data_IF_404221919110
#
_entry.id   IF_404221919110
#
_cell.length_a   1.000
_cell.length_b   1.000
_cell.length_c   1.000
_cell.angle_alpha   90.00
_cell.angle_beta   90.00
_cell.angle_gamma   90.00
#
_symmetry.space_group_name_H-M   'P 1'
#
loop_
_entity.id
_entity.type
_entity.pdbx_description
1 polymer ?
#
# COMPACT_ATOMS: atom_id res chain seq x y z
N UNK A 1 -134.63 15.01 -76.29
CA UNK A 1 -135.36 14.17 -74.78
C UNK A 1 -136.25 15.41 -73.37
N UNK A 2 -137.66 14.89 -73.69
CA UNK A 2 -137.78 16.18 -72.40
C UNK A 2 -137.91 15.30 -71.29
N UNK A 3 -137.02 15.93 -70.03
CA UNK A 3 -136.98 15.73 -68.50
C UNK A 3 -138.23 14.94 -68.25
N UNK A 4 -138.38 13.94 -67.46
CA UNK A 4 -139.33 13.33 -66.59
C UNK A 4 -139.66 14.16 -65.79
N UNK A 5 -140.31 14.38 -65.64
CA UNK A 5 -140.82 15.47 -64.47
C UNK A 5 -142.08 14.78 -63.26
N UNK A 6 -141.47 14.76 -61.50
CA UNK A 6 -141.94 13.80 -60.66
C UNK A 6 -142.45 14.71 -60.54
N UNK A 7 -144.27 14.19 -60.23
CA UNK A 7 -145.09 14.78 -59.35
C UNK A 7 -145.10 15.18 -57.50
N UNK A 8 -145.52 16.32 -57.64
CA UNK A 8 -145.00 17.03 -55.72
C UNK A 8 -145.62 15.65 -55.57
N UNK A 9 -146.49 15.19 -55.26
CA UNK A 9 -147.08 13.87 -54.22
C UNK A 9 -146.54 12.60 -54.24
N UNK A 10 -145.89 12.32 -55.37
CA UNK A 10 -145.00 10.97 -55.57
C UNK A 10 -143.62 11.03 -54.71
N UNK A 11 -143.05 12.82 -54.88
CA UNK A 11 -142.18 12.69 -53.88
C UNK A 11 -142.32 12.87 -52.43
N UNK A 12 -143.45 13.39 -51.85
CA UNK A 12 -143.83 13.28 -50.52
C UNK A 12 -144.23 11.74 -50.39
N UNK A 13 -145.11 11.27 -51.02
CA UNK A 13 -144.93 9.66 -50.99
C UNK A 13 -143.88 8.75 -50.65
N UNK A 14 -142.79 9.11 -51.27
CA UNK A 14 -141.74 8.46 -51.27
C UNK A 14 -140.83 8.92 -49.89
N UNK A 15 -141.36 9.97 -49.61
CA UNK A 15 -140.30 10.65 -48.29
C UNK A 15 -141.35 9.45 -47.61
N UNK A 16 -142.38 9.44 -47.03
CA UNK A 16 -142.98 8.94 -46.03
C UNK A 16 -142.73 7.47 -45.65
N UNK A 17 -142.80 6.88 -47.14
CA UNK A 17 -142.67 5.13 -46.86
C UNK A 17 -140.90 5.37 -46.91
N UNK A 18 -139.78 6.00 -46.84
CA UNK A 18 -138.75 6.41 -46.52
C UNK A 18 -139.03 6.74 -44.36
N UNK A 19 -139.44 7.13 -44.22
CA UNK A 19 -140.35 7.19 -42.84
C UNK A 19 -140.41 5.98 -42.33
N UNK A 20 -141.65 5.46 -42.49
CA UNK A 20 -142.25 4.43 -42.53
C UNK A 20 -141.26 3.41 -42.02
N UNK A 21 -140.29 3.35 -42.73
CA UNK A 21 -139.12 2.50 -42.88
C UNK A 21 -137.89 3.09 -42.01
N UNK A 22 -138.11 3.60 -41.22
CA UNK A 22 -136.84 4.25 -40.58
C UNK A 22 -135.66 4.95 -41.17
N UNK A 23 -135.84 4.77 -42.14
CA UNK A 23 -134.84 4.89 -42.97
C UNK A 23 -134.46 6.45 -43.47
N UNK A 24 -133.18 7.29 -43.04
CA UNK A 24 -132.64 8.65 -43.62
C UNK A 24 -133.12 9.21 -44.94
N UNK A 25 -134.19 10.19 -44.78
CA UNK A 25 -134.53 10.95 -46.36
C UNK A 25 -133.66 12.02 -46.28
N UNK A 26 -132.69 11.59 -47.35
CA UNK A 26 -131.79 12.01 -48.19
C UNK A 26 -132.56 12.48 -49.96
N UNK A 27 -132.30 13.21 -50.61
CA UNK A 27 -132.03 13.56 -52.15
C UNK A 27 -132.01 12.77 -52.56
N UNK A 28 -131.04 11.63 -52.54
CA UNK A 28 -130.49 10.61 -53.11
C UNK A 28 -131.05 9.23 -52.89
N UNK A 29 -132.09 9.24 -51.66
CA UNK A 29 -132.63 7.75 -51.28
C UNK A 29 -134.08 8.55 -51.90
N UNK A 30 -134.66 9.17 -51.66
CA UNK A 30 -135.58 9.90 -52.43
C UNK A 30 -135.79 9.56 -54.06
N UNK A 31 -134.35 9.89 -54.73
CA UNK A 31 -134.19 9.29 -56.06
C UNK A 31 -134.66 7.92 -56.27
N UNK A 32 -133.96 6.98 -55.35
CA UNK A 32 -134.14 5.76 -55.77
C UNK A 32 -135.26 5.43 -55.03
N UNK A 33 -136.32 6.01 -54.45
CA UNK A 33 -137.79 5.65 -54.56
C UNK A 33 -138.66 5.97 -55.47
N UNK A 34 -138.36 7.01 -55.98
CA UNK A 34 -139.10 7.97 -57.06
C UNK A 34 -138.49 7.30 -58.51
N UNK A 35 -137.58 6.67 -58.48
CA UNK A 35 -137.01 6.14 -60.12
C UNK A 35 -136.40 6.78 -60.68
N UNK A 36 -136.14 8.34 -60.37
CA UNK A 36 -135.21 9.19 -61.18
C UNK A 36 -135.53 10.76 -60.43
N UNK A 37 -135.04 11.43 -61.05
CA UNK A 37 -134.80 12.95 -60.90
C UNK A 37 -133.65 13.46 -60.17
N UNK A 38 -134.19 14.95 -60.06
CA UNK A 38 -132.57 15.67 -59.39
C UNK A 38 -132.63 15.62 -58.06
N UNK A 39 -131.58 14.96 -57.08
CA UNK A 39 -131.71 14.78 -55.56
C UNK A 39 -131.98 16.16 -55.09
N UNK A 40 -131.84 17.43 -55.54
CA UNK A 40 -131.75 18.95 -54.76
C UNK A 40 -133.28 18.63 -54.33
N UNK A 41 -134.07 19.21 -55.70
CA UNK A 41 -135.41 19.22 -56.13
C UNK A 41 -136.21 18.43 -54.69
N UNK A 42 -136.04 16.94 -55.64
CA UNK A 42 -136.30 16.38 -54.49
C UNK A 42 -136.64 16.45 -52.62
N UNK A 43 -135.68 17.00 -52.46
CA UNK A 43 -135.09 16.89 -51.41
C UNK A 43 -135.49 18.22 -50.44
N UNK A 44 -135.12 19.17 -51.00
CA UNK A 44 -136.20 20.33 -51.17
C UNK A 44 -138.00 20.77 -51.01
N UNK A 45 -138.56 20.01 -52.07
CA UNK A 45 -139.94 19.11 -51.78
C UNK A 45 -140.21 18.58 -50.49
N UNK A 46 -139.39 17.79 -50.08
CA UNK A 46 -139.77 16.68 -48.92
C UNK A 46 -139.49 17.82 -47.69
N UNK A 47 -138.28 18.51 -47.77
CA UNK A 47 -138.18 19.67 -46.40
C UNK A 47 -139.04 20.47 -46.53
N UNK A 48 -140.00 21.29 -47.73
CA UNK A 48 -141.20 22.44 -47.37
C UNK A 48 -142.29 21.14 -47.06
N UNK A 49 -142.81 20.10 -47.58
CA UNK A 49 -143.46 19.60 -46.82
C UNK A 49 -143.31 18.82 -45.05
N UNK A 50 -142.43 18.82 -44.86
CA UNK A 50 -142.02 18.42 -43.43
C UNK A 50 -142.25 20.35 -42.47
N UNK A 51 -141.38 20.84 -42.83
CA UNK A 51 -141.61 22.36 -42.80
C UNK A 51 -142.81 22.60 -42.72
N UNK A 52 -143.95 22.42 -43.63
CA UNK A 52 -145.25 22.64 -43.67
C UNK A 52 -146.09 21.79 -42.01
N UNK A 53 -145.59 19.97 -41.87
CA UNK A 53 -145.92 19.31 -41.08
C UNK A 53 -145.42 20.12 -39.68
N UNK A 54 -144.35 20.86 -39.44
CA UNK A 54 -143.89 21.51 -38.51
C UNK A 54 -144.22 22.73 -37.98
N UNK A 55 -144.78 23.04 -38.85
CA UNK A 55 -145.80 24.52 -38.13
C UNK A 55 -146.53 23.71 -37.16
N UNK A 56 -146.01 23.75 -36.05
CA UNK A 56 -146.86 24.02 -34.44
C UNK A 56 -147.70 24.88 -34.38
N UNK A 57 -148.58 25.22 -34.88
CA UNK A 57 -149.64 26.29 -34.21
C UNK A 57 -149.30 26.36 -32.96
N UNK A 58 -148.62 27.38 -32.27
CA UNK A 58 -148.52 27.50 -30.76
C UNK A 58 -149.91 27.88 -30.64
N UNK A 59 -150.71 26.72 -29.97
CA UNK A 59 -151.93 26.72 -28.93
C UNK A 59 -151.13 28.10 -27.73
N UNK A 60 -152.07 28.98 -27.14
CA UNK A 60 -151.42 29.71 -26.16
C UNK A 60 -152.00 28.51 -25.13
N UNK A 61 -150.36 28.17 -24.00
CA UNK A 61 -150.79 27.53 -23.42
C UNK A 61 -151.68 28.47 -22.14
N UNK A 62 -152.70 27.37 -21.50
CA UNK A 62 -153.61 27.88 -20.31
C UNK A 62 -153.07 28.08 -19.34
N UNK A 63 -152.93 29.20 -18.55
CA UNK A 63 -151.83 29.50 -17.46
C UNK A 63 -152.09 28.44 -16.54
N UNK A 64 -151.54 27.61 -15.86
CA UNK A 64 -151.52 27.45 -14.47
C UNK A 64 -152.52 28.04 -13.35
N UNK A 65 -153.64 27.58 -12.93
CA UNK A 65 -153.98 27.73 -11.80
C UNK A 65 -153.33 28.79 -10.87
N UNK A 66 -153.21 29.88 -10.19
CA UNK A 66 -152.54 30.68 -9.53
C UNK A 66 -152.04 30.05 -8.20
N UNK A 67 -153.25 29.29 -7.74
CA UNK A 67 -152.50 27.90 -6.12
C UNK A 67 -151.65 27.14 -6.75
N UNK A 68 -151.68 26.59 -8.11
CA UNK A 68 -150.73 25.53 -8.72
C UNK A 68 -149.30 26.43 -8.76
N UNK A 69 -149.09 27.59 -9.39
CA UNK A 69 -148.08 28.26 -9.57
C UNK A 69 -147.41 28.41 -8.51
N UNK A 70 -147.86 29.03 -7.73
CA UNK A 70 -147.60 29.45 -6.25
C UNK A 70 -147.28 28.15 -5.27
N UNK A 71 -147.27 27.42 -5.62
CA UNK A 71 -146.99 26.08 -4.98
C UNK A 71 -145.85 25.12 -5.66
N UNK A 72 -145.76 25.58 -7.20
CA UNK A 72 -144.32 24.99 -7.37
C UNK A 72 -143.22 25.82 -7.36
N UNK A 73 -143.78 27.49 -7.42
CA UNK A 73 -142.70 28.31 -6.89
C UNK A 73 -142.00 28.17 -5.95
N UNK A 74 -142.63 27.90 -4.71
CA UNK A 74 -142.44 27.44 -3.44
C UNK A 74 -141.60 26.61 -3.25
N UNK A 75 -142.03 25.65 -3.92
CA UNK A 75 -141.05 24.19 -3.95
C UNK A 75 -139.96 24.51 -4.89
N UNK A 76 -140.43 25.00 -5.60
CA UNK A 76 -138.86 25.61 -6.61
C UNK A 76 -137.69 26.00 -5.62
N UNK A 77 -137.99 27.39 -4.77
CA UNK A 77 -137.58 28.28 -4.36
C UNK A 77 -136.80 27.31 -2.88
N UNK A 78 -137.47 26.53 -2.04
CA UNK A 78 -136.92 25.68 -1.06
C UNK A 78 -136.04 24.80 -1.64
N UNK A 79 -136.23 24.20 -2.64
CA UNK A 79 -135.70 23.17 -3.29
C UNK A 79 -134.08 23.69 -3.77
N UNK A 80 -134.33 24.96 -4.45
CA UNK A 80 -132.68 25.41 -4.34
C UNK A 80 -132.18 26.71 -3.17
N UNK A 81 -133.05 27.19 -2.05
CA UNK A 81 -132.33 26.94 -1.04
C UNK A 81 -131.34 26.01 -0.41
N UNK A 82 -131.74 24.64 -0.40
CA UNK A 82 -131.18 23.61 0.05
C UNK A 82 -130.37 23.03 -0.56
N UNK A 83 -130.35 23.01 -2.19
CA UNK A 83 -129.21 22.92 -2.72
C UNK A 83 -127.82 24.03 -2.70
N UNK A 84 -128.62 25.55 -2.38
CA UNK A 84 -127.23 26.39 -2.15
C UNK A 84 -126.59 25.74 -0.64
N UNK A 85 -127.51 25.17 0.41
CA UNK A 85 -127.06 24.99 1.93
C UNK A 85 -125.98 23.71 1.27
N UNK A 86 -126.84 23.02 1.01
CA UNK A 86 -125.56 21.78 0.88
C UNK A 86 -123.87 21.95 -0.11
N UNK A 87 -124.36 22.83 -1.35
CA UNK A 87 -123.23 23.04 -2.26
C UNK A 87 -122.31 24.06 -0.79
N UNK A 88 -122.72 24.99 -0.20
CA UNK A 88 -121.73 25.56 0.87
C UNK A 88 -121.51 24.14 1.77
N UNK A 89 -121.92 23.45 2.28
CA UNK A 89 -121.38 22.94 3.17
C UNK A 89 -120.57 21.86 2.69
N UNK A 90 -120.57 21.23 1.22
CA UNK A 90 -119.56 20.51 0.19
C UNK A 90 -118.56 21.44 0.39
N UNK A 91 -118.22 22.68 -0.07
CA UNK A 91 -117.35 23.63 -0.31
C UNK A 91 -116.84 23.19 1.22
N UNK A 92 -117.50 24.33 2.23
CA UNK A 92 -116.52 23.80 3.34
C UNK A 92 -116.07 22.61 4.04
N UNK A 93 -116.53 21.03 3.44
CA UNK A 93 -116.12 20.13 3.83
C UNK A 93 -114.91 19.90 3.17
N UNK A 94 -114.85 20.31 1.47
CA UNK A 94 -113.87 20.01 0.36
C UNK A 94 -112.79 20.94 0.91
N UNK A 95 -112.65 22.66 1.33
CA UNK A 95 -111.61 23.21 1.78
C UNK A 95 -110.68 22.88 3.01
N UNK A 96 -111.72 22.53 4.39
CA UNK A 96 -111.13 21.71 5.42
C UNK A 96 -110.42 20.40 4.70
N UNK A 97 -111.13 19.35 4.29
CA UNK A 97 -110.34 18.20 4.03
C UNK A 97 -108.50 18.31 2.88
N UNK A 98 -108.37 19.61 2.48
CA UNK A 98 -107.78 20.04 1.19
C UNK A 98 -106.89 21.04 2.54
N UNK A 99 -107.25 21.55 3.29
CA UNK A 99 -106.02 22.19 4.42
C UNK A 99 -105.78 21.38 4.92
N UNK A 100 -106.14 20.37 5.42
CA UNK A 100 -105.60 19.22 6.34
C UNK A 100 -104.45 18.14 5.33
N UNK A 101 -104.99 18.14 3.82
CA UNK A 101 -104.28 18.00 3.79
C UNK A 101 -102.81 18.33 2.94
N UNK A 102 -102.99 19.77 3.00
CA UNK A 102 -101.71 20.77 2.90
C UNK A 102 -100.74 20.90 3.91
N UNK A 103 -101.48 20.70 5.10
CA UNK A 103 -100.68 20.94 6.57
C UNK A 103 -100.03 19.47 6.75
N UNK A 104 -100.38 18.42 6.33
CA UNK A 104 -99.77 16.96 6.39
C UNK A 104 -98.81 17.15 5.15
N UNK A 105 -99.06 17.57 4.28
CA UNK A 105 -97.79 17.69 3.34
C UNK A 105 -97.01 18.78 3.58
N UNK A 106 -96.98 19.60 4.29
CA UNK A 106 -96.43 20.60 4.91
C UNK A 106 -95.31 20.02 6.05
N UNK A 107 -96.12 19.20 7.38
CA UNK A 107 -95.63 18.96 7.84
C UNK A 107 -94.12 17.97 7.37
N UNK A 108 -94.71 16.98 7.13
CA UNK A 108 -94.32 16.15 6.08
C UNK A 108 -92.80 16.42 5.51
N UNK A 109 -93.04 17.22 4.64
CA UNK A 109 -91.97 18.25 3.77
C UNK A 109 -90.84 18.87 4.51
N UNK A 110 -91.63 19.46 6.24
CA UNK A 110 -90.51 19.98 6.91
C UNK A 110 -89.78 19.18 7.76
N UNK A 111 -90.19 17.93 8.24
CA UNK A 111 -89.79 17.00 8.58
C UNK A 111 -88.25 15.89 7.93
N UNK A 112 -88.58 15.95 6.28
CA UNK A 112 -87.96 15.30 5.47
C UNK A 112 -86.98 16.17 5.33
N UNK A 113 -86.77 17.79 5.34
CA UNK A 113 -86.32 18.96 5.29
C UNK A 113 -85.12 19.04 6.24
N UNK A 114 -85.63 18.77 7.14
CA UNK A 114 -84.88 18.90 8.73
C UNK A 114 -84.34 17.64 9.05
N UNK A 115 -84.63 16.47 8.24
CA UNK A 115 -83.80 15.12 8.43
C UNK A 115 -82.44 15.52 7.32
N UNK A 116 -82.85 15.50 6.18
CA UNK A 116 -81.61 16.08 5.41
C UNK A 116 -80.68 17.07 5.57
N UNK A 117 -81.08 18.31 6.40
CA UNK A 117 -80.49 19.35 6.69
C UNK A 117 -79.61 18.24 8.28
N UNK A 118 -80.01 17.64 8.72
CA UNK A 118 -79.09 16.73 9.73
C UNK A 118 -78.21 16.00 9.26
N UNK A 119 -78.76 15.00 8.41
CA UNK A 119 -77.70 14.36 7.65
C UNK A 119 -76.72 14.85 6.47
N UNK A 120 -76.98 16.11 6.35
CA UNK A 120 -75.97 16.74 5.73
C UNK A 120 -74.97 17.56 6.46
N UNK A 121 -75.33 17.89 7.72
CA UNK A 121 -74.12 18.72 8.47
C UNK A 121 -73.35 17.13 9.41
N UNK A 122 -74.19 16.31 9.26
CA UNK A 122 -73.31 15.27 10.04
C UNK A 122 -72.49 14.53 8.52
N UNK A 123 -72.47 14.70 7.49
CA UNK A 123 -71.70 14.36 6.40
C UNK A 123 -70.67 15.53 6.51
N UNK A 124 -71.00 16.85 6.49
CA UNK A 124 -69.87 17.96 6.67
C UNK A 124 -68.91 17.26 7.63
N UNK A 125 -69.46 17.62 8.99
CA UNK A 125 -68.14 16.92 9.79
C UNK A 125 -67.57 15.90 10.06
N UNK A 126 -68.23 14.48 8.71
CA UNK A 126 -67.41 13.88 8.66
C UNK A 126 -65.96 14.15 7.69
N UNK A 127 -66.53 15.11 6.59
CA UNK A 127 -65.15 15.39 5.64
C UNK A 127 -64.75 16.59 6.84
N UNK A 128 -65.02 17.49 7.25
CA UNK A 128 -63.30 17.90 7.79
C UNK A 128 -62.84 17.05 8.77
N UNK A 129 -63.38 16.17 9.27
CA UNK A 129 -62.70 15.20 10.35
C UNK A 129 -61.94 14.09 9.43
N UNK A 130 -62.18 13.91 7.80
CA UNK A 130 -61.24 13.29 6.88
C UNK A 130 -60.63 14.08 6.25
N UNK A 131 -60.34 15.89 6.40
CA UNK A 131 -59.49 16.46 5.48
C UNK A 131 -58.53 16.63 6.65
N UNK A 132 -59.26 16.67 8.33
CA UNK A 132 -58.11 17.07 9.13
C UNK A 132 -56.83 16.05 9.04
N UNK A 133 -57.42 14.83 9.24
CA UNK A 133 -56.76 12.80 9.19
C UNK A 133 -55.61 13.36 7.87
N UNK A 134 -56.46 13.64 6.78
CA UNK A 134 -55.41 13.89 5.68
C UNK A 134 -54.12 14.71 5.57
N UNK A 135 -54.39 16.16 6.03
CA UNK A 135 -53.78 16.74 6.58
C UNK A 135 -52.01 16.32 7.38
N UNK A 136 -52.83 16.23 8.81
CA UNK A 136 -52.60 14.99 9.44
C UNK A 136 -51.08 13.65 8.95
N UNK A 137 -51.55 13.13 8.02
CA UNK A 137 -50.86 12.15 7.48
C UNK A 137 -49.82 12.35 6.44
N UNK A 138 -50.06 13.82 5.52
CA UNK A 138 -49.85 14.35 4.61
C UNK A 138 -48.59 14.88 5.18
N UNK A 139 -48.66 15.69 6.28
CA UNK A 139 -47.32 16.37 7.42
C UNK A 139 -46.32 14.80 8.03
N UNK A 140 -47.14 14.04 8.21
CA UNK A 140 -46.26 12.79 9.09
C UNK A 140 -45.09 12.03 7.86
N UNK A 141 -46.09 12.19 6.31
CA UNK A 141 -45.71 11.57 5.26
C UNK A 141 -44.24 12.23 5.39
N UNK A 142 -44.58 13.76 4.88
CA UNK A 142 -43.25 14.78 5.06
C UNK A 142 -42.21 14.29 5.92
N UNK A 143 -42.82 14.58 6.90
CA UNK A 143 -42.23 14.55 8.15
C UNK A 143 -40.89 13.02 7.69
N UNK A 144 -41.74 11.87 7.33
CA UNK A 144 -40.75 10.80 7.17
C UNK A 144 -39.92 10.68 6.02
N UNK A 145 -40.45 11.28 5.18
CA UNK A 145 -39.30 11.62 3.61
C UNK A 145 -38.38 12.71 3.96
N UNK A 146 -38.56 13.38 4.60
CA UNK A 146 -37.27 14.28 5.21
C UNK A 146 -36.19 13.43 6.20
N UNK A 147 -36.66 12.60 7.20
CA UNK A 147 -35.64 11.99 7.82
C UNK A 147 -35.36 10.56 7.49
N UNK A 148 -35.94 10.28 5.97
CA UNK A 148 -35.31 8.84 5.32
C UNK A 148 -34.25 9.95 4.33
N UNK A 149 -34.12 11.07 3.82
CA UNK A 149 -33.39 12.12 3.11
C UNK A 149 -32.34 12.11 4.32
N UNK A 150 -32.48 12.79 5.56
CA UNK A 150 -31.64 12.86 6.18
C UNK A 150 -30.61 11.59 6.72
N UNK A 151 -30.86 10.42 7.27
CA UNK A 151 -30.73 9.41 7.47
C UNK A 151 -29.75 8.56 6.35
N UNK A 152 -29.82 8.95 4.92
CA UNK A 152 -29.86 8.13 3.97
C UNK A 152 -28.30 9.61 3.75
N UNK A 153 -28.65 11.08 3.88
CA UNK A 153 -27.22 11.58 3.74
C UNK A 153 -25.97 11.14 4.90
N UNK A 154 -26.24 11.19 5.74
CA UNK A 154 -25.67 10.59 7.03
C UNK A 154 -25.01 9.41 7.14
N UNK A 155 -25.62 7.96 6.24
CA UNK A 155 -25.14 7.25 6.02
C UNK A 155 -24.14 7.39 5.06
N UNK A 156 -24.54 8.17 3.73
CA UNK A 156 -23.24 8.19 2.84
C UNK A 156 -22.37 8.60 3.18
N UNK A 157 -22.14 9.82 4.21
CA UNK A 157 -21.36 10.56 4.78
C UNK A 157 -20.27 9.59 5.89
N UNK A 158 -21.02 8.91 6.36
CA UNK A 158 -20.27 7.82 6.99
C UNK A 158 -19.82 6.03 6.42
N UNK A 159 -19.91 6.21 5.39
CA UNK A 159 -19.47 5.29 4.55
C UNK A 159 -18.88 5.47 3.70
N UNK A 160 -18.09 7.24 3.11
CA UNK A 160 -17.13 7.66 3.09
C UNK A 160 -16.11 7.95 4.05
N UNK A 161 -16.00 8.43 4.84
CA UNK A 161 -15.27 8.35 5.89
C UNK A 161 -14.92 6.70 6.57
N UNK A 162 -15.89 5.56 6.80
CA UNK A 162 -15.29 4.61 6.53
C UNK A 162 -13.97 3.95 5.04
N UNK A 163 -14.62 4.41 4.11
CA UNK A 163 -13.44 3.77 3.28
C UNK A 163 -12.54 5.04 3.73
N UNK A 164 -11.80 6.28 3.46
CA UNK A 164 -11.17 6.85 4.00
C UNK A 164 -10.29 6.38 4.70
N UNK A 165 -10.89 6.42 6.31
CA UNK A 165 -10.45 5.04 7.19
C UNK A 165 -9.79 3.77 6.91
N UNK A 166 -10.66 2.96 6.33
CA UNK A 166 -9.81 2.18 5.61
C UNK A 166 -8.28 2.10 4.85
N UNK A 167 -8.29 3.45 3.98
CA UNK A 167 -7.85 3.34 2.90
C UNK A 167 -6.19 3.88 3.92
N UNK A 168 -6.73 4.55 4.70
CA UNK A 168 -5.49 5.14 6.24
C UNK A 168 -4.99 3.70 6.75
N UNK A 169 -5.97 3.19 7.21
CA UNK A 169 -5.31 1.83 7.70
C UNK A 169 -4.33 1.05 6.89
N UNK A 170 -5.16 0.39 5.85
CA UNK A 170 -4.14 0.16 4.69
C UNK A 170 -2.57 0.42 4.39
N UNK A 171 -2.71 1.80 4.09
CA UNK A 171 -1.33 2.54 3.82
C UNK A 171 -0.78 2.23 4.96
N UNK A 172 -0.99 2.70 6.84
CA UNK A 172 -0.17 2.89 7.61
C UNK A 172 0.21 0.97 8.04
N UNK A 173 -0.27 0.04 7.34
CA UNK A 173 -0.29 -1.38 7.37
C UNK A 173 0.96 -1.74 6.58
N UNK A 174 1.12 -1.22 5.38
CA UNK A 174 1.88 -1.29 4.40
C UNK A 174 3.22 -0.46 4.55
N UNK A 175 3.04 0.83 5.30
CA UNK A 175 4.27 1.04 5.55
C UNK A 175 4.86 0.40 6.86
N UNK A 176 4.23 0.20 8.12
CA UNK A 176 4.54 -0.71 9.51
C UNK A 176 5.61 -1.72 8.61
N UNK A 177 5.03 -2.51 7.69
CA UNK A 177 5.24 -4.48 7.25
C UNK A 177 6.97 -3.55 6.01
N UNK A 178 6.76 -2.82 5.31
CA UNK A 178 7.97 -2.23 4.86
C UNK A 178 9.13 -1.59 6.08
N UNK A 179 8.51 -1.00 6.77
CA UNK A 179 9.88 -0.51 8.05
C UNK A 179 9.87 -2.01 9.19
N UNK A 180 9.40 -2.67 9.26
CA UNK A 180 9.65 -4.08 9.67
C UNK A 180 10.71 -4.93 9.16
N UNK A 181 10.65 -4.91 7.68
CA UNK A 181 11.13 -5.60 6.73
C UNK A 181 12.55 -5.02 6.50
N UNK A 182 12.65 -3.66 6.20
CA UNK A 182 14.26 -3.06 6.77
C UNK A 182 14.60 -2.77 7.67
N UNK A 183 13.64 -2.92 9.43
CA UNK A 183 14.85 -2.93 10.07
C UNK A 183 15.27 -4.56 10.23
N UNK A 184 14.54 -5.36 9.78
CA UNK A 184 15.26 -6.88 9.57
C UNK A 184 16.46 -7.11 8.70
N UNK A 185 16.19 -6.29 7.86
CA UNK A 185 17.01 -6.60 6.47
C UNK A 185 18.88 -5.81 7.39
N UNK A 186 18.30 -4.72 8.01
CA UNK A 186 19.61 -4.13 8.37
C UNK A 186 20.20 -4.94 9.79
N UNK A 187 18.81 -5.73 10.54
CA UNK A 187 19.81 -6.32 11.55
C UNK A 187 20.34 -7.31 10.84
N UNK A 188 20.22 -7.83 10.08
CA UNK A 188 21.08 -8.89 8.99
C UNK A 188 22.35 -8.63 8.61
N UNK A 189 22.39 -7.44 7.71
CA UNK A 189 23.57 -6.65 7.89
C UNK A 189 24.49 -6.44 9.11
N UNK A 190 23.96 -5.83 9.91
CA UNK A 190 24.52 -5.82 10.84
C UNK A 190 25.35 -6.78 11.70
N UNK A 191 24.51 -8.01 11.87
CA UNK A 191 24.97 -9.15 12.54
C UNK A 191 26.23 -9.62 11.37
N UNK A 192 25.73 -9.64 10.07
CA UNK A 192 26.65 -9.88 9.01
C UNK A 192 28.55 -9.54 9.26
N UNK A 193 28.02 -8.19 9.65
CA UNK A 193 29.40 -7.06 9.70
C UNK A 193 29.69 -7.58 10.81
N UNK A 194 29.08 -8.02 11.98
CA UNK A 194 29.54 -8.52 13.34
C UNK A 194 30.38 -9.37 13.65
N UNK A 195 29.75 -10.44 12.58
CA UNK A 195 30.56 -11.73 12.47
C UNK A 195 31.78 -11.86 11.09
N UNK A 196 31.89 -10.83 10.77
CA UNK A 196 32.65 -10.33 9.53
C UNK A 196 34.16 -10.02 10.52
N UNK A 197 33.93 -9.04 11.52
CA UNK A 197 34.83 -8.44 12.46
C UNK A 197 35.47 -9.07 13.28
N UNK A 198 34.46 -10.34 13.65
CA UNK A 198 35.03 -11.30 14.84
C UNK A 198 35.89 -12.50 13.82
N UNK A 199 35.06 -12.47 12.65
CA UNK A 199 36.13 -13.28 11.67
C UNK A 199 37.39 -12.44 11.56
N UNK A 200 37.49 -11.48 10.96
CA UNK A 200 39.03 -10.58 10.97
C UNK A 200 39.95 -10.78 12.39
N UNK A 201 39.00 -10.39 13.50
CA UNK A 201 39.59 -10.47 14.77
C UNK A 201 40.50 -11.95 15.01
N UNK A 202 39.72 -12.98 14.61
CA UNK A 202 40.06 -14.53 15.19
C UNK A 202 41.45 -14.83 14.11
N UNK A 203 41.10 -13.80 12.71
CA UNK A 203 42.24 -14.27 12.05
C UNK A 203 43.53 -13.78 12.57
N UNK A 204 43.37 -12.14 12.76
CA UNK A 204 44.46 -11.27 13.49
C UNK A 204 45.17 -11.64 15.04
N UNK A 205 44.24 -12.43 15.49
CA UNK A 205 45.02 -13.12 17.23
C UNK A 205 45.78 -14.21 16.61
N UNK A 206 45.38 -15.64 15.32
CA UNK A 206 45.76 -16.41 14.81
C UNK A 206 47.33 -15.91 14.47
N UNK A 207 47.19 -15.10 13.54
CA UNK A 207 48.66 -14.15 13.06
C UNK A 207 49.35 -14.00 14.15
N UNK A 208 48.83 -13.26 15.39
CA UNK A 208 49.64 -13.00 16.20
C UNK A 208 50.07 -14.18 16.95
N UNK A 209 49.54 -15.38 17.14
CA UNK A 209 50.24 -16.12 17.86
C UNK A 209 51.45 -17.17 16.98
N UNK A 210 51.04 -17.07 15.95
CA UNK A 210 52.03 -17.19 15.05
C UNK A 210 53.11 -16.67 15.00
N UNK A 211 52.92 -15.27 15.12
CA UNK A 211 54.27 -15.10 15.43
C UNK A 211 55.35 -15.03 16.61
N UNK A 212 54.39 -14.82 17.40
CA UNK A 212 54.87 -15.52 19.22
C UNK A 212 55.67 -17.03 19.14
N UNK A 213 54.67 -17.64 18.32
CA UNK A 213 55.45 -18.79 18.03
C UNK A 213 56.76 -18.87 16.85
N UNK A 214 56.82 -18.10 15.70
CA UNK A 214 58.03 -17.95 15.34
C UNK A 214 58.96 -17.01 16.27
N UNK A 215 58.58 -15.96 17.00
CA UNK A 215 59.67 -15.23 17.60
C UNK A 215 60.05 -15.96 18.73
N UNK A 216 59.30 -17.25 19.65
CA UNK A 216 59.83 -18.04 20.47
C UNK A 216 60.85 -19.14 20.16
N UNK A 217 60.98 -19.89 18.84
CA UNK A 217 61.60 -20.38 18.16
C UNK A 217 62.81 -20.18 17.75
N UNK A 218 62.77 -18.75 17.18
CA UNK A 218 64.07 -18.03 16.61
C UNK A 218 64.62 -17.87 18.19
N UNK A 219 64.16 -17.21 19.02
CA UNK A 219 64.75 -16.96 20.71
C UNK A 219 65.53 -17.91 20.63
N UNK A 220 64.52 -19.16 20.89
CA UNK A 220 65.13 -20.57 21.06
C UNK A 220 66.47 -20.81 20.53
N UNK A 221 66.86 -20.75 19.35
CA UNK A 221 67.59 -21.15 18.59
C UNK A 221 68.96 -20.17 18.84
N UNK A 222 68.10 -18.82 18.90
CA UNK A 222 69.21 -17.72 19.07
C UNK A 222 69.85 -17.94 20.32
N UNK A 223 69.85 -18.54 21.68
CA UNK A 223 69.64 -18.89 23.25
C UNK A 223 70.93 -19.92 22.26
N UNK A 224 70.75 -20.89 21.68
CA UNK A 224 71.67 -22.26 21.82
C UNK A 224 72.58 -21.87 21.04
N UNK A 225 72.33 -20.98 19.88
CA UNK A 225 73.47 -20.56 19.01
C UNK A 225 74.62 -19.82 19.74
N UNK A 226 74.10 -18.83 20.84
CA UNK A 226 74.96 -18.37 21.62
C UNK A 226 75.49 -18.71 22.72
N UNK A 227 74.81 -20.11 23.27
CA UNK A 227 75.34 -21.28 23.85
C UNK A 227 76.50 -22.05 23.26
N UNK A 228 76.47 -22.68 22.17
CA UNK A 228 77.47 -23.59 21.37
C UNK A 228 78.62 -22.54 21.09
N UNK A 229 78.14 -20.80 20.55
CA UNK A 229 78.79 -20.11 20.73
C UNK A 229 80.38 -19.88 21.36
N UNK A 230 79.62 -19.51 22.93
CA UNK A 230 80.34 -19.90 24.21
C UNK A 230 80.95 -20.77 24.42
N UNK A 231 80.48 -22.21 24.21
CA UNK A 231 81.12 -23.51 24.38
C UNK A 231 82.64 -23.74 23.08
N UNK A 232 82.29 -23.14 22.18
CA UNK A 232 83.07 -23.17 21.07
C UNK A 232 84.98 -22.13 21.13
N UNK A 233 83.89 -20.74 21.56
CA UNK A 233 85.21 -19.93 22.43
C UNK A 233 85.79 -20.45 24.10
N UNK A 234 85.53 -20.87 25.24
CA UNK A 234 86.03 -21.72 26.08
C UNK A 234 86.63 -22.59 25.43
N UNK A 235 86.27 -23.68 24.96
CA UNK A 235 87.22 -24.72 24.13
C UNK A 235 88.55 -23.87 23.45
N UNK A 236 87.95 -22.93 22.83
CA UNK A 236 89.58 -22.48 22.38
C UNK A 236 89.88 -21.56 22.95
N UNK A 237 89.43 -20.60 24.32
CA UNK A 237 90.76 -20.29 25.05
C UNK A 237 91.43 -21.63 25.65
N UNK A 238 91.01 -22.92 25.84
CA UNK A 238 91.79 -24.17 26.35
C UNK A 238 92.57 -24.35 25.69
N UNK A 239 92.72 -24.99 24.28
CA UNK A 239 93.34 -24.96 23.50
C UNK A 239 94.34 -23.66 23.27
N UNK A 240 94.27 -22.51 23.21
CA UNK A 240 94.95 -21.62 23.38
C UNK A 240 95.83 -22.05 24.77
N UNK A 241 95.30 -21.73 26.00
CA UNK A 241 96.48 -21.88 26.66
C UNK A 241 97.25 -23.13 26.75
N UNK A 242 96.63 -24.25 26.37
CA UNK A 242 97.36 -25.68 25.97
C UNK A 242 98.65 -25.51 24.67
N UNK A 243 98.32 -24.38 23.56
CA UNK A 243 99.39 -23.86 23.05
C UNK A 243 100.50 -23.17 24.09
N UNK A 244 99.78 -21.95 24.60
CA UNK A 244 100.72 -21.16 25.50
C UNK A 244 101.87 -22.20 26.60
N UNK A 245 101.12 -23.11 26.72
CA UNK A 245 102.11 -24.09 28.02
C UNK A 245 103.33 -24.81 27.00
N UNK A 246 102.65 -25.37 25.38
CA UNK A 246 103.68 -25.94 24.61
C UNK A 246 104.72 -24.89 23.93
N UNK A 247 104.05 -23.26 24.04
CA UNK A 247 105.29 -22.52 24.16
C UNK A 247 106.30 -22.28 24.94
N UNK A 248 105.70 -21.75 25.64
CA UNK A 248 106.71 -21.78 27.37
C UNK A 248 107.53 -22.85 27.76
N UNK A 249 106.77 -24.45 27.30
CA UNK A 249 107.75 -24.99 27.65
C UNK A 249 109.03 -25.51 26.38
N UNK A 250 108.36 -25.01 25.07
CA UNK A 250 109.10 -24.85 24.08
C UNK A 250 110.37 -23.48 24.48
N UNK A 251 109.83 -22.43 24.84
CA UNK A 251 111.10 -21.37 25.18
C UNK A 251 111.98 -22.08 26.56
N UNK A 252 111.80 -22.72 27.40
CA UNK A 252 112.31 -23.53 28.29
C UNK A 252 113.30 -24.75 28.28
N UNK A 253 112.75 -25.26 27.00
CA UNK A 253 113.20 -26.80 26.65
C UNK A 253 114.27 -25.56 25.70
N UNK A 254 114.16 -24.15 24.70
CA UNK A 254 115.57 -23.65 24.00
C UNK A 254 116.31 -23.15 24.75
N UNK A 255 116.23 -22.64 26.12
CA UNK A 255 116.74 -21.62 27.06
C UNK A 255 117.37 -22.83 27.72
N UNK A 256 117.37 -24.22 28.26
CA UNK A 256 118.13 -25.40 28.79
C UNK A 256 119.19 -25.22 27.19
N UNK A 257 118.76 -25.68 26.34
CA UNK A 257 119.52 -26.07 25.11
C UNK A 257 120.46 -25.00 24.62
N UNK A 258 119.98 -23.53 24.89
CA UNK A 258 121.20 -22.44 24.71
C UNK A 258 122.19 -22.67 26.19
N UNK A 259 121.94 -22.71 27.16
CA UNK A 259 122.60 -22.72 28.42
C UNK A 259 123.50 -24.23 28.57
N UNK A 260 123.13 -25.31 27.47
CA UNK A 260 123.50 -26.28 27.58
C UNK A 260 125.16 -26.53 26.29
N UNK A 261 124.53 -25.66 25.09
CA UNK A 261 125.56 -25.41 24.41
C UNK A 261 126.41 -24.46 24.59
N UNK A 262 126.14 -23.54 25.59
CA UNK A 262 126.72 -22.21 26.04
C UNK A 262 128.10 -22.93 26.60
N UNK A 263 127.48 -24.12 28.08
CA UNK A 263 128.86 -24.48 28.69
C UNK A 263 129.30 -25.66 27.79
N UNK A 264 128.70 -26.22 26.65
CA UNK A 264 129.66 -26.96 26.00
C UNK A 264 130.65 -26.30 24.86
N UNK A 265 130.00 -24.82 24.44
CA UNK A 265 130.95 -23.91 23.63
C UNK A 265 132.21 -23.42 24.52
N UNK A 266 131.69 -23.29 25.68
CA UNK A 266 132.81 -22.82 26.80
C UNK A 266 133.57 -23.94 26.92
N UNK A 267 133.49 -25.08 27.22
CA UNK A 267 134.30 -26.24 27.49
C UNK A 267 135.48 -26.54 25.78
N UNK A 268 135.17 -26.34 25.20
CA UNK A 268 135.39 -26.29 23.70
C UNK A 268 136.40 -25.25 23.39
N UNK A 269 135.95 -23.74 23.68
CA UNK A 269 136.53 -22.85 23.68
C UNK A 269 138.38 -22.95 25.18
N UNK A 270 137.56 -23.34 25.85
CA UNK A 270 138.51 -24.00 27.28
C UNK A 270 139.45 -25.12 26.67
N UNK A 271 139.50 -25.74 26.32
CA UNK A 271 140.05 -26.64 25.48
C UNK A 271 140.84 -25.95 24.14
N UNK A 272 140.33 -25.28 23.61
CA UNK A 272 140.93 -24.41 22.29
C UNK A 272 142.41 -23.44 23.19
N UNK A 273 141.53 -22.66 24.41
CA UNK A 273 142.64 -21.86 24.60
C UNK A 273 144.00 -22.47 25.78
N UNK A 274 143.35 -23.64 25.87
CA UNK A 274 144.52 -24.86 26.44
C UNK A 274 145.49 -25.50 25.32
N UNK A 275 144.64 -25.81 24.14
CA UNK A 275 145.52 -26.13 23.22
C UNK A 275 146.26 -25.05 22.61
N UNK A 276 145.89 -23.57 22.74
CA UNK A 276 147.09 -22.32 21.99
C UNK A 276 147.86 -22.22 22.97
N UNK A 277 147.78 -22.61 24.64
CA UNK A 277 148.56 -22.16 25.44
C UNK A 277 149.87 -23.59 25.38
N UNK A 278 149.34 -24.65 24.49
CA UNK A 278 150.37 -25.82 24.73
C UNK A 278 151.16 -25.65 23.56
N UNK A 279 150.56 -25.14 22.29
CA UNK A 279 150.92 -24.70 21.06
C UNK A 279 152.13 -23.44 21.23
N UNK A 280 151.86 -22.15 21.83
CA UNK A 280 152.91 -21.33 22.62
C UNK A 280 153.90 -21.46 23.65
N UNK A 281 153.81 -22.12 24.08
CA UNK A 281 154.88 -23.04 24.84
C UNK A 281 155.95 -24.29 23.91
N UNK A 282 154.93 -24.49 23.10
CA UNK A 282 156.24 -25.07 21.98
C UNK A 282 156.45 -24.64 21.54
N UNK A 283 156.63 -23.32 21.03
CA UNK A 283 156.69 -22.38 20.25
C UNK A 283 157.83 -22.08 20.79
N UNK A 284 157.38 -21.31 22.34
CA UNK A 284 158.97 -20.69 23.09
C UNK A 284 160.01 -21.63 23.23
N UNK A 285 159.52 -22.87 23.11
CA UNK A 285 160.86 -24.46 23.66
C UNK A 285 161.57 -24.36 21.60
N UNK A 286 160.91 -24.02 21.06
CA UNK A 286 161.21 -24.01 19.61
C UNK A 286 162.32 -22.51 19.57
N UNK A 287 162.04 -21.66 19.86
CA UNK A 287 162.81 -20.64 19.90
C UNK A 287 163.82 -20.25 20.65
N UNK A 288 163.79 -21.08 21.70
CA UNK A 288 164.87 -21.48 22.73
C UNK A 288 165.60 -22.61 21.87
N UNK A 289 165.69 -23.86 21.33
CA UNK A 289 166.18 -24.44 20.72
C UNK A 289 167.13 -23.63 19.56
N UNK A 290 166.83 -22.63 18.81
CA UNK A 290 166.85 -22.20 17.63
C UNK A 290 168.01 -20.80 17.95
N UNK A 291 168.08 -20.53 19.29
CA UNK A 291 168.82 -19.61 19.75
C UNK A 291 170.23 -20.25 20.45
N UNK A 292 170.09 -21.65 20.68
CA UNK A 292 171.13 -22.51 21.19
C UNK A 292 172.04 -22.80 19.84
N UNK A 293 171.01 -23.14 19.30
CA UNK A 293 171.86 -23.36 17.17
C UNK A 293 172.85 -22.48 17.29
N UNK A 294 172.08 -21.36 16.85
CA UNK A 294 172.91 -20.11 16.50
C UNK A 294 174.24 -20.01 17.59
N UNK A 295 174.14 -20.23 18.65
CA UNK A 295 175.60 -20.13 19.56
C UNK A 295 176.46 -21.01 19.34
N UNK A 296 175.76 -22.59 19.04
CA UNK A 296 176.71 -23.34 18.75
C UNK A 296 177.61 -23.10 17.34
N UNK A 297 176.79 -22.57 16.71
CA UNK A 297 177.44 -22.33 14.85
C UNK A 297 178.36 -21.27 15.01
N UNK A 298 178.20 -20.02 15.63
CA UNK A 298 178.98 -19.01 16.01
C UNK A 298 180.43 -19.65 16.91
N UNK A 299 179.94 -20.09 18.10
CA UNK A 299 181.33 -21.32 18.28
C UNK A 299 182.44 -21.98 17.49
N UNK A 300 181.47 -22.34 16.53
CA UNK A 300 182.28 -22.94 15.26
C UNK A 300 183.04 -22.63 13.90
N UNK A 301 182.61 -21.20 13.47
CA UNK A 301 183.21 -20.46 13.14
C UNK A 301 184.20 -19.88 13.58
N UNK A 302 184.64 -19.25 15.04
CA UNK A 302 185.59 -18.87 15.44
C UNK A 302 186.41 -19.92 15.98
N UNK A 303 186.65 -21.15 15.84
CA UNK A 303 187.86 -22.54 15.73
C UNK A 303 187.83 -22.38 14.49
N UNK A 304 187.30 -22.42 13.34
CA UNK A 304 187.65 -22.25 11.92
C UNK A 304 188.91 -20.99 11.56
N UNK A 305 188.24 -20.21 12.18
CA UNK A 305 189.22 -19.32 11.84
C UNK A 305 190.34 -19.17 12.87
N UNK A 306 190.78 -19.71 13.99
CA UNK A 306 192.02 -20.23 14.27
C UNK A 306 192.55 -21.13 13.95
N UNK A 307 192.19 -22.09 13.29
CA UNK A 307 193.01 -23.19 12.40
C UNK A 307 193.37 -22.98 11.01
N UNK A 308 192.39 -21.23 10.26
CA UNK A 308 193.09 -20.92 9.28
C UNK A 308 194.18 -20.24 9.45
N UNK A 309 194.66 -19.19 10.57
CA UNK A 309 195.32 -18.77 11.10
C UNK A 309 196.61 -19.18 11.09
N UNK A 310 196.74 -20.58 12.01
CA UNK A 310 197.64 -21.52 12.37
C UNK A 310 198.08 -22.22 10.66
N UNK A 311 197.57 -22.35 9.97
CA UNK A 311 198.06 -23.05 9.05
C UNK A 311 198.58 -22.24 7.95
N UNK A 312 198.65 -20.69 7.93
CA UNK A 312 199.21 -19.60 7.05
C UNK A 312 200.59 -19.23 7.83
N UNK A 313 200.52 -19.75 9.50
CA UNK A 313 202.04 -19.69 10.14
C UNK A 313 202.83 -20.45 9.96
N UNK A 314 202.35 -21.89 9.14
CA UNK A 314 203.37 -22.71 8.84
C UNK A 314 203.79 -22.98 7.43
N UNK A 315 202.77 -22.03 6.59
CA UNK A 315 203.81 -21.71 4.74
C UNK A 315 205.16 -21.14 5.20
N UNK A 316 204.83 -19.64 5.68
CA UNK A 316 205.94 -18.80 5.29
C UNK A 316 206.90 -18.97 6.62
N UNK A 317 207.50 -20.23 7.45
CA UNK A 317 208.60 -20.79 7.69
C UNK A 317 209.56 -21.68 7.76
N UNK A 318 208.94 -22.15 6.16
CA UNK A 318 210.51 -22.45 5.55
C UNK A 318 210.49 -22.67 4.22
N UNK A 319 211.90 -21.57 3.81
CA UNK A 319 211.92 -21.09 2.31
C UNK A 319 211.77 -19.53 2.01
N UNK A 320 212.53 -18.51 2.33
CA UNK A 320 213.88 -17.96 3.58
C UNK A 320 214.10 -16.73 3.50
N UNK A 321 214.89 -15.99 4.21
CA UNK A 321 214.33 -14.71 5.02
C UNK A 321 215.11 -13.23 4.94
N UNK A 322 214.25 -12.59 5.43
CA UNK A 322 214.60 -11.20 5.06
C UNK A 322 214.06 -10.46 4.01
N UNK A 323 212.88 -8.98 4.55
CA UNK A 323 213.15 -7.71 5.36
C UNK A 323 212.30 -7.26 4.58
N UNK A 324 211.51 -6.12 5.90
CA UNK A 324 211.46 -4.51 5.92
C UNK A 324 209.52 -4.15 5.04
N UNK A 325 208.88 -3.81 5.78
CA UNK A 325 208.71 -1.95 5.64
C UNK A 325 207.15 -2.12 4.74
N UNK A 326 206.30 -1.06 5.13
CA UNK A 326 205.97 -0.74 6.39
C UNK A 326 204.68 0.61 5.92
N UNK A 327 203.87 1.16 7.07
CA UNK A 327 202.94 2.08 6.65
C UNK A 327 201.85 1.50 6.33
N UNK A 328 200.20 2.15 6.65
CA UNK A 328 200.00 3.09 7.93
C UNK A 328 198.64 2.24 8.47
N UNK A 329 197.84 3.57 9.10
CA UNK A 329 197.53 4.32 10.04
C UNK A 329 197.00 4.70 11.46
#
# INVERSE_FOLDING_TARGET
MRPVEFTTESIIRAGQDLQTAGRNITGFALRQKVGGGNPSRLKQVWDEHQSSQTTAVAEPVAELPEDVAEAVASVSKSLTDRIAALAVELNDRAVKAADRRVHEVVRSAGEQRAQAERELADAAETVDDLETKLDELQASAERLQTKLADVQTTSQAQAVELAQVRERLSATEQTAKAATEQHAAELTRMNAAANQVRAELDRANGEIERQREELGFTQTKAAADILAAHAATEAARAELVKVQAKAEAADLAHQEQTKTAAAEAKRSADQLAKAEADRDAARKEASAAREDAAKQTGKLEAMQTQITGLMQALADRQQQPELKTAKKS
#
